data_IF_231783749255
#
_entry.id   IF_231783749255
#
_cell.length_a   1.000
_cell.length_b   1.000
_cell.length_c   1.000
_cell.angle_alpha   90.00
_cell.angle_beta   90.00
_cell.angle_gamma   90.00
#
_symmetry.space_group_name_H-M   'P 1'
#
loop_
_entity.id
_entity.type
_entity.pdbx_description
1 polymer ?
#
# COMPACT_ATOMS: atom_id res chain seq x y z
N UNK A 1 10.82 22.56 21.09
CA UNK A 1 9.69 24.12 20.38
C UNK A 1 8.60 23.83 20.12
N UNK A 2 8.24 23.04 18.87
CA UNK A 2 6.64 22.86 19.43
C UNK A 2 6.38 22.14 20.35
N UNK A 3 6.98 20.57 20.56
CA UNK A 3 6.35 20.63 22.40
C UNK A 3 6.33 21.51 23.51
N UNK A 4 6.76 22.22 23.44
CA UNK A 4 6.60 23.31 24.59
C UNK A 4 5.46 24.42 24.00
N UNK A 5 5.74 24.87 22.80
CA UNK A 5 4.15 26.02 22.32
C UNK A 5 2.95 24.68 22.75
N UNK A 6 3.29 23.60 22.04
CA UNK A 6 1.59 23.03 22.10
C UNK A 6 1.30 22.49 23.89
N UNK A 7 2.29 22.56 24.65
CA UNK A 7 2.28 22.90 26.07
C UNK A 7 1.46 24.09 26.59
N UNK A 8 1.77 25.10 26.08
CA UNK A 8 1.17 26.51 26.31
C UNK A 8 0.16 27.11 25.90
N UNK A 9 -0.02 26.05 24.84
CA UNK A 9 -1.30 26.59 23.67
C UNK A 9 -2.50 26.58 24.36
N UNK A 10 -3.72 27.34 24.01
CA UNK A 10 -4.86 27.44 24.94
C UNK A 10 -5.83 26.11 24.06
N UNK A 11 -6.91 25.63 24.97
CA UNK A 11 -7.41 24.39 24.30
C UNK A 11 -8.70 24.52 23.58
N UNK A 12 -8.49 25.65 23.06
CA UNK A 12 -9.75 26.68 22.04
C UNK A 12 -8.71 26.44 20.95
N UNK A 13 -7.10 26.72 20.89
CA UNK A 13 -6.64 26.37 19.72
C UNK A 13 -6.46 25.39 19.26
N UNK A 14 -6.01 24.28 19.92
CA UNK A 14 -6.04 22.88 19.70
C UNK A 14 -7.22 21.95 19.38
N UNK A 15 -8.06 22.82 19.92
CA UNK A 15 -9.53 22.18 19.54
C UNK A 15 -10.09 22.91 18.73
N UNK A 16 -9.62 23.90 17.80
CA UNK A 16 -10.59 24.35 16.54
C UNK A 16 -10.26 23.19 15.27
N UNK A 17 -11.22 23.45 14.43
CA UNK A 17 -11.42 22.94 13.18
C UNK A 17 -10.48 24.06 12.46
N UNK A 18 -9.89 24.92 12.19
CA UNK A 18 -9.34 25.89 11.31
C UNK A 18 -8.11 25.61 11.30
N UNK A 19 -7.42 24.43 10.20
CA UNK A 19 -6.09 24.65 10.37
C UNK A 19 -5.23 25.47 10.15
N UNK A 20 -5.71 26.69 8.77
CA UNK A 20 -5.06 27.49 8.94
C UNK A 20 -4.47 28.19 10.31
N UNK A 21 -5.50 28.52 11.25
CA UNK A 21 -5.29 29.20 12.09
C UNK A 21 -4.31 28.35 13.35
N UNK A 22 -4.20 27.15 13.68
CA UNK A 22 -3.62 26.03 14.24
C UNK A 22 -2.62 26.10 13.31
N UNK A 23 -1.88 26.57 11.79
CA UNK A 23 -0.81 26.10 11.14
C UNK A 23 0.05 27.71 11.31
N UNK A 24 -0.59 28.58 11.24
CA UNK A 24 -0.39 30.12 11.90
C UNK A 24 0.46 30.57 13.47
N UNK A 25 -0.65 29.90 14.29
CA UNK A 25 -0.33 30.46 15.17
C UNK A 25 0.67 29.34 16.54
N UNK A 26 0.71 27.97 15.93
CA UNK A 26 1.34 26.69 16.86
C UNK A 26 2.66 26.35 15.29
N UNK A 27 2.67 26.59 14.27
CA UNK A 27 3.62 26.67 13.58
C UNK A 27 4.69 27.60 13.25
N UNK A 28 3.55 28.82 12.27
CA UNK A 28 4.76 29.81 12.07
C UNK A 28 5.39 30.59 12.91
N UNK A 29 4.38 31.28 13.47
CA UNK A 29 4.58 32.13 14.66
C UNK A 29 5.55 32.12 15.91
N UNK A 30 5.53 30.52 16.21
CA UNK A 30 6.72 30.17 16.84
C UNK A 30 7.64 30.34 16.61
N UNK A 31 8.20 29.61 14.78
CA UNK A 31 9.24 29.13 14.67
C UNK A 31 9.89 30.76 14.47
N UNK A 32 9.06 31.66 13.63
CA UNK A 32 9.74 33.68 13.79
C UNK A 32 10.14 34.00 14.70
N UNK A 33 9.45 33.88 15.96
CA UNK A 33 9.50 34.12 17.43
C UNK A 33 11.20 33.39 17.95
N UNK A 34 11.32 32.38 17.59
CA UNK A 34 12.49 31.45 18.37
C UNK A 34 13.98 31.50 17.42
N UNK A 35 15.09 31.52 18.36
CA UNK A 35 16.31 32.03 17.94
C UNK A 35 16.96 30.83 17.40
N UNK A 36 15.84 29.53 16.67
CA UNK A 36 16.71 28.46 16.59
C UNK A 36 17.60 28.56 15.32
N UNK A 37 19.15 28.77 15.49
CA UNK A 37 19.88 28.63 14.29
C UNK A 37 20.05 26.96 13.97
N UNK A 38 19.73 26.93 12.48
CA UNK A 38 20.04 25.43 11.93
C UNK A 38 18.83 24.95 11.08
N UNK A 39 19.28 23.67 10.41
CA UNK A 39 17.53 22.77 9.94
C UNK A 39 16.73 22.53 10.75
N UNK A 40 15.45 22.60 10.46
CA UNK A 40 14.44 22.16 11.24
C UNK A 40 13.75 21.06 9.94
N UNK A 41 12.94 20.06 10.71
CA UNK A 41 12.50 19.06 9.97
C UNK A 41 11.14 18.77 10.58
N UNK A 42 9.81 19.24 9.70
CA UNK A 42 8.73 18.70 10.41
C UNK A 42 8.20 17.81 8.86
N UNK A 43 7.77 16.34 10.15
CA UNK A 43 7.35 15.09 9.28
C UNK A 43 5.90 15.04 9.63
N UNK A 44 5.06 15.07 8.41
CA UNK A 44 3.40 15.04 8.36
C UNK A 44 3.63 13.74 7.46
N UNK A 45 2.84 12.62 8.68
CA UNK A 45 2.66 11.24 8.18
C UNK A 45 1.69 11.00 8.01
N UNK A 46 1.36 9.78 7.12
CA UNK A 46 0.18 9.41 6.64
C UNK A 46 -0.97 9.93 6.24
N UNK A 47 -0.82 11.04 5.42
CA UNK A 47 -1.44 12.31 4.93
C UNK A 47 -2.65 11.27 4.28
N UNK A 48 -2.65 10.25 3.77
CA UNK A 48 -4.08 9.32 3.38
C UNK A 48 -4.81 9.60 4.70
N UNK A 49 -4.71 9.35 5.38
CA UNK A 49 -5.39 8.89 6.91
C UNK A 49 -6.22 10.07 7.51
N UNK A 50 -6.00 11.38 6.71
CA UNK A 50 -6.58 13.00 6.97
C UNK A 50 -8.12 12.88 6.52
N UNK A 51 -8.70 13.39 7.17
CA UNK A 51 -10.14 13.91 5.67
C UNK A 51 -10.65 14.58 5.28
N UNK A 52 -11.12 14.23 3.93
CA UNK A 52 -10.87 14.96 2.69
C UNK A 52 -10.71 16.49 2.61
N UNK A 53 -11.40 16.87 3.45
CA UNK A 53 -11.64 18.71 3.72
C UNK A 53 -10.28 19.05 4.52
N UNK A 54 -9.78 18.38 5.23
CA UNK A 54 -8.32 18.61 6.55
C UNK A 54 -7.16 18.40 5.55
N UNK A 55 -7.26 17.29 4.67
CA UNK A 55 -6.41 16.99 3.46
C UNK A 55 -6.03 18.18 2.69
N UNK A 56 -7.42 18.45 1.93
CA UNK A 56 -7.48 19.92 1.25
C UNK A 56 -6.67 21.43 1.90
N UNK A 57 -7.24 21.66 2.78
CA UNK A 57 -6.48 22.62 3.84
C UNK A 57 -4.87 22.09 3.76
N UNK A 58 -4.49 21.32 4.36
CA UNK A 58 -3.25 20.70 4.46
C UNK A 58 -2.80 21.09 3.02
N UNK A 59 -2.79 20.44 2.35
CA UNK A 59 -2.12 20.79 0.72
C UNK A 59 -2.03 22.23 0.10
N UNK A 60 -2.97 23.23 0.83
CA UNK A 60 -3.35 24.60 0.47
C UNK A 60 -2.34 24.98 1.05
N UNK A 61 -2.06 24.79 2.53
CA UNK A 61 -1.44 25.30 3.37
C UNK A 61 0.45 25.30 2.75
N UNK A 62 0.96 23.99 2.29
CA UNK A 62 2.15 23.25 1.57
C UNK A 62 2.31 24.10 0.39
N UNK A 63 1.06 24.57 -0.42
CA UNK A 63 1.70 25.10 -1.51
C UNK A 63 1.53 27.04 -1.37
N UNK A 64 1.31 26.97 -0.73
CA UNK A 64 1.59 28.58 0.29
C UNK A 64 2.98 28.36 1.05
N UNK A 65 4.01 27.58 0.67
CA UNK A 65 5.48 27.07 1.31
C UNK A 65 6.06 28.36 1.18
N UNK A 66 5.90 29.51 0.97
CA UNK A 66 6.58 31.20 0.88
C UNK A 66 6.75 31.74 2.32
N UNK A 67 5.70 30.93 2.85
CA UNK A 67 5.72 31.44 4.79
C UNK A 67 6.49 31.33 5.54
N UNK A 68 7.09 30.19 4.73
CA UNK A 68 8.20 29.06 6.15
C UNK A 68 9.71 29.99 5.94
N UNK A 69 10.61 29.77 7.19
CA UNK A 69 11.70 30.04 7.36
C UNK A 69 12.90 29.29 5.96
N UNK A 70 13.65 29.73 5.61
CA UNK A 70 14.68 28.84 5.07
C UNK A 70 14.84 27.52 5.59
N UNK A 71 15.43 27.63 6.75
CA UNK A 71 15.84 26.29 7.78
C UNK A 71 14.84 25.63 8.01
N UNK A 72 13.50 25.49 7.39
CA UNK A 72 12.71 24.85 7.63
C UNK A 72 12.20 23.06 5.96
N UNK A 73 12.32 22.22 6.47
CA UNK A 73 12.18 21.12 5.42
C UNK A 73 10.56 20.53 6.14
N UNK A 74 9.96 20.03 4.87
CA UNK A 74 8.57 19.28 5.64
C UNK A 74 8.73 17.92 4.32
N UNK A 75 8.55 16.64 5.19
CA UNK A 75 8.60 15.90 5.02
C UNK A 75 7.08 14.88 5.07
N UNK A 76 6.53 14.69 4.29
CA UNK A 76 5.36 13.92 3.99
C UNK A 76 5.26 12.43 3.40
N UNK A 77 4.71 11.79 4.35
CA UNK A 77 4.63 10.58 4.20
C UNK A 77 3.02 10.46 3.46
N UNK A 78 2.97 9.54 2.70
CA UNK A 78 1.59 9.09 2.40
C UNK A 78 1.36 8.03 1.36
N UNK A 79 0.31 7.02 1.30
CA UNK A 79 -0.07 5.88 0.25
C UNK A 79 0.08 6.74 -1.14
N UNK A 80 0.25 6.20 -2.22
CA UNK A 80 0.93 6.68 -3.71
C UNK A 80 -1.35 6.94 -4.06
N UNK A 81 -2.26 7.09 -3.75
CA UNK A 81 -3.45 7.70 -3.72
C UNK A 81 -3.23 9.08 -4.61
N UNK A 82 -4.00 8.18 -6.24
CA UNK A 82 -4.24 9.25 -7.18
C UNK A 82 -4.54 10.91 -6.76
N UNK A 83 -5.41 10.96 -6.09
CA UNK A 83 -5.82 12.00 -5.73
C UNK A 83 -5.03 12.81 -4.58
N UNK A 84 -4.06 12.62 -4.04
CA UNK A 84 -2.95 13.06 -3.89
C UNK A 84 -1.73 13.83 -4.42
N UNK A 85 -1.78 12.28 -4.97
CA UNK A 85 -0.43 12.39 -6.07
C UNK A 85 -0.74 14.10 -7.05
N UNK A 86 -2.05 13.77 -7.60
CA UNK A 86 -2.23 14.88 -8.63
C UNK A 86 -2.50 16.48 -8.07
N UNK A 87 -2.69 16.52 -6.58
CA UNK A 87 -2.84 17.62 -5.95
C UNK A 87 -1.47 18.21 -5.55
N UNK A 88 -0.85 17.05 -5.41
CA UNK A 88 0.84 17.73 -4.75
C UNK A 88 1.97 17.15 -5.99
N UNK A 89 1.60 17.08 -7.22
CA UNK A 89 2.64 16.97 -8.41
C UNK A 89 2.61 18.58 -9.01
N UNK A 90 1.43 19.12 -8.63
CA UNK A 90 1.27 20.77 -9.19
C UNK A 90 2.24 21.77 -8.79
N UNK A 91 2.60 21.71 -7.55
CA UNK A 91 3.38 22.41 -6.61
C UNK A 91 4.73 22.19 -6.86
N UNK A 92 5.32 23.28 -7.32
CA UNK A 92 6.82 23.43 -7.99
C UNK A 92 7.49 23.32 -6.45
N UNK A 93 7.56 23.76 -5.36
CA UNK A 93 8.05 23.46 -4.28
C UNK A 93 8.35 21.54 -3.47
N UNK A 94 7.53 21.16 -4.22
CA UNK A 94 7.30 19.81 -3.63
C UNK A 94 8.18 18.38 -4.75
N UNK A 95 9.17 18.38 -3.93
CA UNK A 95 9.84 17.03 -4.42
C UNK A 95 9.12 15.50 -4.01
N UNK A 96 8.45 15.14 -5.41
CA UNK A 96 8.10 13.91 -4.95
C UNK A 96 8.90 12.50 -5.28
N UNK A 97 9.13 11.72 -4.13
CA UNK A 97 10.01 10.36 -4.33
C UNK A 97 8.58 9.12 -4.25
N UNK A 98 8.20 8.16 -4.66
CA UNK A 98 7.66 7.37 -4.61
C UNK A 98 8.56 6.07 -4.37
N UNK A 99 8.49 5.26 -3.00
CA UNK A 99 9.56 4.48 -2.92
C UNK A 99 9.14 3.25 -3.67
N UNK A 100 8.31 2.99 -4.47
CA UNK A 100 7.77 1.64 -5.71
C UNK A 100 9.03 2.04 -6.70
N UNK A 101 9.82 3.01 -6.66
CA UNK A 101 11.23 3.38 -7.89
C UNK A 101 12.25 3.52 -7.07
N UNK A 102 12.39 3.03 -6.23
CA UNK A 102 13.66 2.40 -5.42
C UNK A 102 13.74 1.21 -6.14
N UNK A 103 15.00 1.23 -6.88
CA UNK A 103 15.68 -0.12 -7.50
C UNK A 103 15.77 -1.54 -6.45
N UNK A 104 15.07 -2.72 -7.54
CA UNK A 104 14.94 -3.98 -6.82
C UNK A 104 16.53 -4.41 -5.80
N UNK A 105 17.35 -4.08 -6.82
CA UNK A 105 18.79 -4.37 -6.01
C UNK A 105 18.94 -3.29 -4.37
N UNK A 106 18.69 -2.58 -4.32
CA UNK A 106 18.57 -1.84 -3.28
C UNK A 106 17.41 -2.28 -1.86
N UNK A 107 16.54 -2.68 -2.40
CA UNK A 107 15.39 -3.17 -1.69
C UNK A 107 15.82 -4.45 -1.24
N UNK A 108 16.42 -5.31 -1.90
CA UNK A 108 16.52 -6.59 -1.64
C UNK A 108 17.84 -6.49 -0.83
N UNK A 109 19.00 -5.32 -0.68
CA UNK A 109 20.06 -5.31 0.14
C UNK A 109 19.78 -4.59 1.29
N UNK A 110 18.80 -3.88 1.14
CA UNK A 110 17.98 -3.67 2.82
C UNK A 110 17.32 -4.44 3.58
N UNK A 111 16.39 -4.87 2.39
CA UNK A 111 15.93 -6.61 3.21
C UNK A 111 16.86 -7.48 3.86
N UNK A 112 17.64 -7.96 3.36
CA UNK A 112 18.97 -8.52 3.63
C UNK A 112 19.65 -8.26 4.81
N UNK A 113 20.36 -7.66 4.64
CA UNK A 113 20.64 -6.41 6.16
C UNK A 113 19.98 -6.77 7.13
N UNK A 114 18.47 -6.42 7.13
CA UNK A 114 17.19 -6.17 8.20
C UNK A 114 17.20 -8.36 9.17
N UNK A 115 17.10 -8.45 8.12
CA UNK A 115 17.30 -10.64 8.21
C UNK A 115 18.24 -10.57 9.03
N UNK A 116 19.36 -10.23 8.32
CA UNK A 116 20.65 -11.17 8.95
C UNK A 116 20.64 -10.53 10.41
N UNK A 117 20.15 -8.83 10.64
CA UNK A 117 20.16 -8.71 12.20
C UNK A 117 19.11 -8.82 12.63
N UNK A 118 17.73 -9.01 12.32
CA UNK A 118 16.70 -9.63 12.92
C UNK A 118 17.11 -11.60 13.71
N UNK A 119 17.88 -12.20 12.62
CA UNK A 119 17.84 -13.72 13.04
C UNK A 119 19.66 -14.22 13.07
N UNK A 120 20.28 -12.69 13.63
CA UNK A 120 21.63 -12.90 14.05
C UNK A 120 22.10 -13.95 14.48
N UNK A 121 21.17 -14.02 15.84
CA UNK A 121 21.29 -15.42 17.08
C UNK A 121 20.99 -16.66 16.41
N UNK A 122 20.16 -16.53 14.99
CA UNK A 122 20.16 -17.99 14.48
C UNK A 122 21.62 -18.55 13.78
N UNK A 123 22.09 -17.35 13.24
CA UNK A 123 23.38 -17.63 12.02
C UNK A 123 24.26 -17.84 13.47
N UNK A 124 24.57 -17.25 14.40
CA UNK A 124 25.78 -17.69 15.27
C UNK A 124 25.75 -18.36 15.95
N UNK A 125 24.58 -19.14 15.95
CA UNK A 125 24.00 -20.54 16.29
C UNK A 125 24.56 -21.65 15.41
N UNK A 126 24.75 -21.25 14.34
CA UNK A 126 24.43 -22.29 13.17
C UNK A 126 23.36 -23.27 13.05
N UNK A 127 22.21 -22.27 13.13
CA UNK A 127 21.00 -23.20 13.12
C UNK A 127 20.63 -22.59 11.42
N UNK A 128 20.73 -21.25 11.03
CA UNK A 128 20.56 -20.88 9.75
C UNK A 128 21.47 -21.10 9.05
N UNK A 129 21.73 -20.61 7.71
CA UNK A 129 22.70 -20.49 6.65
C UNK A 129 22.37 -18.78 6.00
N UNK A 130 23.48 -18.24 5.86
CA UNK A 130 23.62 -16.96 4.79
C UNK A 130 22.78 -17.29 3.48
N UNK A 131 22.74 -18.86 3.07
CA UNK A 131 22.20 -18.87 2.05
C UNK A 131 20.29 -18.92 2.75
N UNK A 132 20.21 -19.13 3.96
CA UNK A 132 18.90 -19.40 4.48
C UNK A 132 18.52 -17.81 4.14
N UNK A 133 19.22 -16.93 4.36
CA UNK A 133 18.94 -15.28 4.76
C UNK A 133 18.85 -14.93 2.91
N UNK A 134 19.42 -15.55 1.78
CA UNK A 134 19.45 -14.74 0.61
C UNK A 134 18.05 -15.71 0.41
N UNK A 135 17.41 -16.79 0.36
CA UNK A 135 16.30 -17.21 0.08
C UNK A 135 14.66 -16.34 0.48
N UNK A 136 15.20 -16.20 2.09
CA UNK A 136 13.96 -14.99 2.46
C UNK A 136 13.91 -13.80 1.76
N UNK A 137 15.15 -13.43 1.61
CA UNK A 137 15.05 -11.90 0.97
C UNK A 137 14.58 -11.96 -0.50
N UNK A 138 14.99 -13.04 -1.04
CA UNK A 138 14.27 -13.21 -2.53
C UNK A 138 12.89 -13.48 -2.65
N UNK A 139 12.07 -14.78 -1.44
CA UNK A 139 10.67 -14.57 -1.14
C UNK A 139 10.21 -13.63 -0.30
N UNK A 140 10.66 -12.49 -0.30
CA UNK A 140 9.90 -11.16 0.06
C UNK A 140 9.58 -10.50 -0.97
N UNK A 141 10.02 -10.80 -1.85
CA UNK A 141 10.05 -9.84 -2.86
C UNK A 141 10.20 -8.04 -3.16
N UNK A 142 10.80 -7.50 -2.19
CA UNK A 142 10.85 -6.49 -2.34
C UNK A 142 10.12 -5.71 -0.42
N UNK A 143 9.27 -6.57 -0.55
CA UNK A 143 8.31 -6.34 0.53
C UNK A 143 8.75 -6.34 2.13
N UNK A 144 8.90 -5.09 2.73
CA UNK A 144 9.79 -5.32 4.30
C UNK A 144 8.86 -5.42 5.04
N UNK A 145 7.28 -5.57 4.69
CA UNK A 145 6.00 -5.70 6.02
C UNK A 145 6.52 -7.58 5.66
N UNK A 146 6.68 -8.44 4.56
CA UNK A 146 6.35 -9.93 4.35
C UNK A 146 7.77 -10.33 5.53
N UNK A 147 9.21 -9.60 5.28
CA UNK A 147 10.53 -9.77 6.15
C UNK A 147 9.85 -9.46 7.76
N UNK A 148 9.70 -8.51 8.00
CA UNK A 148 9.00 -8.50 9.44
C UNK A 148 8.26 -9.67 10.40
N UNK A 149 7.48 -9.77 9.40
CA UNK A 149 6.82 -11.41 10.00
C UNK A 149 6.98 -12.57 9.62
N UNK A 150 7.85 -12.64 8.52
CA UNK A 150 8.73 -14.05 8.44
C UNK A 150 9.98 -13.53 9.45
N UNK A 151 10.39 -12.92 9.95
CA UNK A 151 11.59 -13.07 11.20
C UNK A 151 11.03 -13.21 12.44
N UNK A 152 9.54 -12.10 12.69
CA UNK A 152 8.83 -12.61 14.07
C UNK A 152 8.22 -13.97 13.88
N UNK A 153 7.93 -14.27 13.04
CA UNK A 153 7.51 -16.05 13.23
C UNK A 153 8.14 -16.53 13.37
N UNK A 154 9.46 -16.78 12.25
CA UNK A 154 10.47 -17.89 12.59
C UNK A 154 11.35 -17.37 14.11
N UNK A 155 11.45 -16.46 14.72
CA UNK A 155 12.06 -16.03 16.37
C UNK A 155 10.62 -16.57 17.04
N UNK A 156 9.23 -16.82 17.08
CA UNK A 156 9.02 -17.30 17.78
C UNK A 156 9.03 -17.76 19.09
N UNK A 157 7.95 -18.26 20.02
CA UNK A 157 8.40 -19.27 21.05
C UNK A 157 7.52 -20.24 21.39
N UNK A 158 6.66 -20.21 20.43
CA UNK A 158 5.69 -21.45 20.51
C UNK A 158 6.01 -23.27 20.54
N UNK A 159 5.43 -24.24 21.20
CA UNK A 159 5.75 -25.07 21.58
C UNK A 159 5.89 -26.07 20.35
N UNK A 160 6.35 -26.52 20.22
CA UNK A 160 6.71 -27.55 19.13
C UNK A 160 7.37 -27.41 17.81
N UNK A 161 7.31 -26.04 17.88
CA UNK A 161 8.28 -25.95 16.17
C UNK A 161 9.84 -25.13 16.41
N UNK A 162 10.55 -25.23 16.02
CA UNK A 162 12.04 -24.72 16.63
C UNK A 162 12.13 -23.83 15.45
N UNK A 163 13.07 -23.32 15.19
CA UNK A 163 13.05 -21.82 14.38
C UNK A 163 13.87 -21.79 12.58
N UNK A 164 14.20 -23.13 12.67
CA UNK A 164 14.87 -23.76 11.98
C UNK A 164 13.65 -23.95 10.63
N UNK A 165 12.71 -25.28 11.26
CA UNK A 165 11.45 -25.61 10.79
C UNK A 165 10.72 -24.58 10.78
N UNK A 166 10.31 -23.57 11.19
CA UNK A 166 9.88 -22.59 10.90
C UNK A 166 10.14 -21.55 9.50
N UNK A 167 11.39 -21.33 9.70
CA UNK A 167 12.34 -20.52 8.01
C UNK A 167 11.83 -21.74 7.26
N UNK A 168 12.23 -23.07 6.70
CA UNK A 168 11.76 -24.29 6.00
C UNK A 168 10.39 -24.20 5.94
N UNK A 169 9.76 -23.60 6.73
CA UNK A 169 8.14 -23.70 6.36
C UNK A 169 7.71 -21.94 5.82
N UNK A 170 8.28 -21.50 6.13
CA UNK A 170 8.06 -19.96 5.46
C UNK A 170 8.74 -19.62 3.93
N UNK A 171 10.12 -20.70 3.65
CA UNK A 171 10.46 -20.78 2.59
C UNK A 171 9.55 -21.63 1.46
N UNK A 172 9.28 -22.55 2.37
CA UNK A 172 8.51 -23.75 1.34
C UNK A 172 7.18 -23.31 1.06
N UNK A 173 6.50 -22.02 1.78
CA UNK A 173 5.00 -21.90 1.57
C UNK A 173 4.08 -22.84 2.27
N UNK A 174 4.43 -23.75 3.22
CA UNK A 174 3.86 -25.13 3.57
C UNK A 174 3.58 -25.12 4.85
N UNK A 175 3.40 -24.07 5.71
CA UNK A 175 2.50 -23.74 6.76
C UNK A 175 1.57 -22.60 6.48
N UNK A 176 0.36 -23.04 7.23
CA UNK A 176 -0.69 -22.16 7.23
C UNK A 176 -0.02 -20.97 7.26
N UNK A 177 0.62 -20.47 8.46
CA UNK A 177 1.40 -19.10 8.64
C UNK A 177 2.22 -19.10 7.67
N UNK A 178 3.18 -19.61 6.99
CA UNK A 178 4.57 -19.35 6.12
C UNK A 178 3.33 -18.92 4.91
N UNK A 179 2.23 -19.24 4.59
CA UNK A 179 1.59 -19.15 2.63
C UNK A 179 0.94 -17.39 3.32
N UNK A 180 0.59 -17.10 5.14
CA UNK A 180 -0.42 -16.32 4.95
C UNK A 180 0.09 -15.02 5.73
N UNK A 181 1.51 -14.85 5.71
CA UNK A 181 2.22 -13.82 6.41
C UNK A 181 1.28 -12.70 6.21
N UNK A 182 1.12 -12.17 5.11
CA UNK A 182 0.53 -11.28 4.55
C UNK A 182 -1.09 -11.05 4.44
N UNK A 183 -1.71 -12.33 4.72
CA UNK A 183 -3.55 -12.30 4.71
C UNK A 183 -4.00 -11.16 5.60
N UNK A 184 -3.67 -10.75 6.72
CA UNK A 184 -4.40 -9.99 7.92
C UNK A 184 -3.94 -9.02 7.18
N UNK A 185 -3.05 -8.70 7.00
CA UNK A 185 -3.10 -7.14 5.89
C UNK A 185 -3.88 -6.99 4.75
N UNK A 186 -3.86 -7.93 3.97
CA UNK A 186 -4.77 -7.70 3.14
C UNK A 186 -5.97 -7.61 3.24
N UNK A 187 -6.46 -8.56 4.17
CA UNK A 187 -7.79 -8.64 4.47
C UNK A 187 -8.44 -7.23 5.46
N UNK A 188 -7.32 -6.78 6.04
CA UNK A 188 -7.56 -5.27 6.28
C UNK A 188 -7.92 -4.14 6.14
N UNK A 189 -6.96 -4.35 4.90
CA UNK A 189 -6.57 -3.56 3.92
C UNK A 189 -7.61 -3.43 2.73
N UNK A 190 -8.45 -4.42 2.58
CA UNK A 190 -9.70 -4.53 1.61
C UNK A 190 -11.07 -4.13 2.25
N UNK A 191 -11.06 -4.68 3.87
CA UNK A 191 -11.81 -4.55 4.75
C UNK A 191 -12.26 -2.51 4.59
N UNK A 192 -11.09 -1.80 4.63
CA UNK A 192 -11.27 -0.44 5.05
C UNK A 192 -11.68 0.27 3.09
N UNK A 193 -11.16 -0.34 2.37
CA UNK A 193 -11.12 0.15 1.20
C UNK A 193 -13.09 -0.19 0.54
N UNK A 194 -13.47 -1.51 1.18
CA UNK A 194 -14.71 -2.01 0.76
C UNK A 194 -15.38 -2.26 2.23
N UNK A 195 -16.04 -1.39 2.73
CA UNK A 195 -16.44 -1.58 4.12
C UNK A 195 -18.06 -2.25 3.91
N UNK A 196 -18.42 -2.98 5.08
CA UNK A 196 -19.53 -4.02 5.45
C UNK A 196 -20.90 -3.09 4.65
N UNK A 197 -20.76 -2.22 4.87
CA UNK A 197 -22.29 -1.36 4.57
C UNK A 197 -22.11 -1.43 3.08
N UNK A 198 -21.01 -0.89 2.45
CA UNK A 198 -21.04 -0.49 0.63
C UNK A 198 -20.39 -2.00 0.14
N UNK A 199 -20.23 -3.16 0.55
CA UNK A 199 -19.71 -4.36 0.14
C UNK A 199 -20.54 -5.05 -0.96
N UNK A 200 -21.68 -4.83 -0.79
CA UNK A 200 -22.67 -5.76 -1.84
C UNK A 200 -22.21 -5.57 -3.63
N UNK A 201 -22.34 -3.83 -3.41
CA UNK A 201 -21.71 -2.78 -3.98
C UNK A 201 -20.66 -2.81 -5.10
N UNK A 202 -19.18 -2.95 -3.98
CA UNK A 202 -17.97 -2.61 -4.19
C UNK A 202 -17.39 -3.96 -4.50
N UNK A 203 -17.71 -5.07 -3.97
CA UNK A 203 -17.34 -6.59 -4.26
C UNK A 203 -17.21 -6.39 -6.12
N UNK A 204 -18.73 -7.04 -6.87
CA UNK A 204 -18.83 -6.96 -8.03
C UNK A 204 -17.36 -6.14 -9.43
N UNK A 205 -17.63 -4.87 -8.44
CA UNK A 205 -16.77 -3.83 -8.92
C UNK A 205 -15.19 -4.70 -9.02
N UNK A 206 -14.78 -5.00 -7.57
CA UNK A 206 -13.57 -5.41 -7.48
C UNK A 206 -13.06 -6.54 -7.99
N UNK A 207 -14.17 -7.39 -8.29
CA UNK A 207 -13.97 -8.72 -8.78
C UNK A 207 -13.81 -8.74 -10.35
N UNK A 208 -14.73 -7.57 -10.89
CA UNK A 208 -14.54 -7.38 -12.10
C UNK A 208 -13.37 -7.11 -12.93
N UNK A 209 -12.78 -6.15 -12.06
CA UNK A 209 -11.49 -5.48 -12.39
C UNK A 209 -10.05 -6.58 -12.18
N UNK A 210 -10.24 -7.18 -11.07
CA UNK A 210 -8.94 -8.20 -9.93
C UNK A 210 -9.40 -9.63 -11.31
N UNK A 211 -10.14 -10.03 -11.53
CA UNK A 211 -10.61 -11.30 -12.31
C UNK A 211 -9.83 -11.57 -13.69
N UNK A 212 -9.79 -10.47 -14.69
CA UNK A 212 -8.71 -10.24 -15.44
C UNK A 212 -7.27 -9.96 -15.54
N UNK A 213 -6.77 -8.83 -14.37
CA UNK A 213 -5.53 -8.85 -13.78
C UNK A 213 -4.69 -10.53 -13.36
N UNK A 214 -5.51 -11.20 -13.15
CA UNK A 214 -5.11 -12.39 -12.53
C UNK A 214 -4.91 -13.13 -13.60
N UNK A 215 -5.99 -13.58 -14.39
CA UNK A 215 -6.10 -14.49 -15.27
C UNK A 215 -5.09 -14.08 -16.42
N UNK A 216 -4.49 -12.94 -16.97
CA UNK A 216 -3.91 -12.68 -17.82
C UNK A 216 -2.23 -12.65 -18.01
N UNK A 217 -1.88 -13.28 -16.74
CA UNK A 217 -0.24 -13.42 -16.08
C UNK A 217 -0.41 -11.75 -15.23
N UNK A 218 1.00 -11.65 -14.66
CA UNK A 218 1.37 -10.79 -13.87
C UNK A 218 1.98 -9.19 -14.64
N UNK A 219 2.02 -9.39 -16.46
CA UNK A 219 2.85 -8.70 -16.95
C UNK A 219 2.34 -7.32 -17.80
N UNK A 220 0.92 -7.66 -18.20
CA UNK A 220 0.08 -7.14 -19.45
C UNK A 220 -1.09 -6.30 -19.21
N UNK A 221 -1.85 -6.32 -18.26
CA UNK A 221 -3.08 -5.35 -18.26
C UNK A 221 -2.68 -3.95 -17.27
N UNK A 222 -2.82 -2.58 -18.59
CA UNK A 222 -2.83 -1.72 -17.72
C UNK A 222 -4.17 -0.67 -16.96
N UNK A 223 -4.51 0.06 -16.91
CA UNK A 223 -5.34 0.70 -16.57
C UNK A 223 -6.25 1.39 -17.84
N UNK A 224 -5.16 1.45 -18.52
CA UNK A 224 -6.09 1.65 -20.25
C UNK A 224 -6.65 0.64 -21.00
N UNK A 225 -5.95 -1.00 -20.80
CA UNK A 225 -6.15 -2.26 -21.41
C UNK A 225 -7.78 -2.70 -20.60
N UNK A 226 -7.87 -2.53 -19.28
CA UNK A 226 -8.69 -2.92 -18.52
C UNK A 226 -10.06 -2.13 -18.67
N UNK A 227 -9.88 -1.14 -19.01
CA UNK A 227 -10.84 0.06 -19.56
C UNK A 227 -11.28 -0.08 -20.42
N UNK A 228 -10.77 -0.30 -21.66
CA UNK A 228 -10.94 -0.89 -22.97
C UNK A 228 -12.07 -2.35 -22.78
N UNK A 229 -11.34 -3.30 -22.26
CA UNK A 229 -12.31 -4.55 -21.82
C UNK A 229 -13.35 -3.98 -20.92
N UNK A 230 -13.43 -3.07 -20.37
CA UNK A 230 -14.75 -2.67 -19.60
C UNK A 230 -16.18 -2.79 -20.25
N UNK A 231 -16.86 -3.60 -19.32
CA UNK A 231 -18.63 -3.68 -20.32
C UNK A 231 -19.10 -2.26 -20.34
N UNK A 232 -19.51 -2.07 -21.74
CA UNK A 232 -20.37 -0.91 -22.14
C UNK A 232 -21.83 -1.21 -21.25
N UNK A 233 -21.66 0.80 -20.44
CA UNK A 233 -22.45 0.90 -19.44
C UNK A 233 -22.11 0.71 -18.15
N UNK A 234 -20.94 0.14 -18.17
CA UNK A 234 -20.27 0.15 -16.78
C UNK A 234 -20.77 1.73 -15.76
N UNK A 235 -20.88 1.22 -14.36
CA UNK A 235 -21.15 2.97 -13.64
C UNK A 235 -20.04 3.40 -12.90
N UNK A 236 -18.74 2.59 -13.22
CA UNK A 236 -17.56 3.06 -12.91
C UNK A 236 -16.14 3.18 -13.59
N UNK A 237 -15.17 3.92 -13.05
CA UNK A 237 -13.82 3.81 -13.97
C UNK A 237 -12.78 2.92 -12.67
N UNK A 238 -12.39 2.51 -14.02
CA UNK A 238 -10.82 1.33 -13.43
C UNK A 238 -10.26 1.95 -13.01
N UNK A 239 -9.97 3.18 -13.15
CA UNK A 239 -8.75 3.93 -12.26
C UNK A 239 -9.27 4.11 -11.42
N UNK A 240 -10.52 4.53 -11.06
CA UNK A 240 -10.95 4.82 -9.07
C UNK A 240 -11.01 3.61 -8.51
N UNK A 241 -11.09 2.67 -9.04
CA UNK A 241 -11.03 1.24 -8.63
C UNK A 241 -9.13 0.40 -7.97
N UNK A 242 -8.56 1.16 -9.20
CA UNK A 242 -7.35 0.47 -8.84
C UNK A 242 -6.66 1.56 -8.05
N UNK A 243 -6.81 2.45 -8.36
CA UNK A 243 -6.60 3.49 -7.07
C UNK A 243 -6.73 3.31 -5.83
N UNK A 244 -8.06 3.02 -5.54
CA UNK A 244 -8.17 2.57 -4.24
C UNK A 244 -6.78 1.29 -3.94
N UNK A 245 -6.83 0.57 -4.47
CA UNK A 245 -5.78 -0.48 -4.41
C UNK A 245 -4.38 -0.08 -4.19
N UNK A 246 -4.13 0.65 -4.37
CA UNK A 246 -2.39 1.55 -4.59
C UNK A 246 -1.28 1.25 -3.20
N UNK A 247 -2.55 0.62 -1.90
CA UNK A 247 -1.53 -0.34 -1.52
C UNK A 247 -1.17 -2.08 -1.07
N UNK A 248 -2.02 -2.46 -2.45
CA UNK A 248 -2.00 -3.59 -2.50
C UNK A 248 -1.56 -4.18 -3.81
N UNK A 249 -1.30 -3.03 -5.01
CA UNK A 249 -0.91 -3.13 -6.57
C UNK A 249 0.07 -1.90 -6.38
N UNK A 250 0.91 -1.70 -7.68
CA UNK A 250 1.23 -1.16 -8.01
C UNK A 250 1.24 -0.90 -9.68
N UNK A 251 1.61 0.16 -10.54
CA UNK A 251 0.99 0.69 -11.37
C UNK A 251 0.00 1.00 -12.21
N UNK A 252 -0.55 1.15 -10.59
CA UNK A 252 -2.34 1.81 -10.54
C UNK A 252 -2.25 3.53 -10.85
N UNK A 253 -1.08 4.05 -10.99
CA UNK A 253 -1.12 5.59 -11.44
C UNK A 253 -0.87 5.91 -13.00
N UNK A 254 0.10 5.24 -13.37
CA UNK A 254 -0.04 5.41 -14.93
C UNK A 254 -0.59 4.69 -15.38
N UNK A 255 -1.40 5.18 -16.21
CA UNK A 255 -2.23 4.40 -16.83
C UNK A 255 -1.76 3.21 -18.10
N UNK A 256 -0.79 3.31 -18.47
CA UNK A 256 0.27 2.53 -19.38
C UNK A 256 1.09 1.45 -18.70
N UNK A 257 1.14 1.64 -17.32
CA UNK A 257 1.66 1.03 -17.03
C UNK A 257 1.47 -0.51 -16.40
N UNK A 258 1.90 -1.67 -16.60
CA UNK A 258 1.38 -2.49 -15.90
C UNK A 258 0.72 -2.86 -14.37
N UNK A 259 -0.54 -3.06 -14.14
CA UNK A 259 -1.06 -3.57 -12.51
C UNK A 259 -0.20 -4.59 -12.62
N UNK A 260 0.32 -4.89 -11.07
CA UNK A 260 0.92 -5.35 -10.72
C UNK A 260 0.78 -5.90 -8.91
N UNK A 261 0.49 -6.52 -8.38
CA UNK A 261 0.27 -7.19 -6.69
C UNK A 261 1.74 -6.44 -6.52
N UNK A 262 1.66 -5.82 -5.20
CA UNK A 262 3.07 -5.58 -4.54
C UNK A 262 3.77 -6.80 -3.89
N UNK A 263 2.79 -8.15 -3.74
CA UNK A 263 3.92 -9.07 -3.38
C UNK A 263 2.74 -10.83 -3.91
N UNK A 264 3.43 -11.12 -4.25
CA UNK A 264 2.93 -12.70 -5.28
C UNK A 264 1.48 -13.01 -4.48
N UNK A 265 1.80 -13.14 -3.25
CA UNK A 265 1.09 -14.46 -2.04
C UNK A 265 -0.52 -13.38 -2.12
N UNK A 266 -0.79 -11.69 -3.24
CA UNK A 266 -1.87 -11.34 -2.56
C UNK A 266 -3.03 -12.18 -3.74
N UNK A 267 -2.29 -12.53 -5.26
CA UNK A 267 -3.58 -13.16 -5.76
C UNK A 267 -3.41 -14.70 -5.02
N UNK A 268 -2.72 -15.22 -4.54
CA UNK A 268 -2.76 -16.78 -4.02
C UNK A 268 -4.13 -16.46 -2.30
N UNK A 269 -3.93 -15.38 -1.96
CA UNK A 269 -4.82 -15.19 -1.26
C UNK A 269 -6.77 -14.72 -1.82
N UNK A 270 -6.57 -14.08 -3.10
CA UNK A 270 -7.74 -13.44 -3.75
C UNK A 270 -8.56 -15.12 -4.42
N UNK A 271 -7.67 -15.77 -4.92
CA UNK A 271 -7.71 -17.59 -4.87
C UNK A 271 -8.27 -18.36 -3.86
N UNK A 272 -8.21 -18.11 -3.30
CA UNK A 272 -8.45 -19.10 -1.75
C UNK A 272 -9.91 -18.27 -1.39
N UNK A 273 -10.91 -19.11 -1.48
CA UNK A 273 -11.87 -18.94 -0.69
C UNK A 273 -11.72 -18.72 0.91
N UNK A 274 -11.06 -19.90 1.49
CA UNK A 274 -10.71 -19.91 2.88
C UNK A 274 -10.09 -18.83 3.54
N UNK A 275 -9.35 -17.97 2.81
CA UNK A 275 -8.14 -17.19 3.38
C UNK A 275 -8.95 -16.18 2.85
N UNK A 276 -9.41 -15.16 1.83
CA UNK A 276 -9.97 -14.33 1.48
C UNK A 276 -11.64 -14.24 1.88
N UNK A 277 -12.50 -14.95 1.44
CA UNK A 277 -14.17 -15.01 2.00
C UNK A 277 -14.63 -14.42 0.82
N UNK A 278 -15.53 -12.77 1.40
CA UNK A 278 -15.82 -12.35 0.87
C UNK A 278 -15.02 -11.47 -0.48
N UNK A 279 -13.63 -11.56 -0.58
CA UNK A 279 -12.90 -11.35 -1.17
C UNK A 279 -12.67 -12.53 -2.64
N UNK A 280 -12.90 -13.16 -2.34
CA UNK A 280 -12.74 -14.54 -3.15
C UNK A 280 -13.10 -14.14 -4.72
N UNK A 281 -12.23 -14.40 -5.65
CA UNK A 281 -12.10 -14.39 -6.82
C UNK A 281 -12.36 -15.92 -7.39
N UNK A 282 -13.49 -16.45 -8.42
CA UNK A 282 -14.01 -17.42 -8.79
C UNK A 282 -12.93 -17.06 -10.85
N UNK A 283 -11.94 -17.70 -11.12
CA UNK A 283 -11.45 -17.30 -12.28
C UNK A 283 -11.80 -17.95 -13.09
N UNK A 284 -12.94 -19.63 -12.92
CA UNK A 284 -13.14 -20.04 -13.39
C UNK A 284 -14.57 -20.35 -14.27
N UNK A 285 -15.41 -19.10 -14.08
CA UNK A 285 -16.41 -18.34 -14.03
C UNK A 285 -16.55 -16.87 -15.24
N UNK A 286 -15.27 -17.38 -16.13
CA UNK A 286 -15.48 -16.43 -17.11
C UNK A 286 -16.19 -16.83 -18.04
N UNK A 287 -17.42 -15.81 -18.71
CA UNK A 287 -18.13 -15.65 -19.63
C UNK A 287 -17.71 -16.09 -20.85
N UNK A 288 -17.23 -17.19 -20.84
CA UNK A 288 -17.51 -17.83 -22.21
C UNK A 288 -18.42 -19.15 -22.52
N UNK A 289 -20.20 -18.49 -23.39
CA UNK A 289 -20.70 -19.06 -23.82
C UNK A 289 -22.05 -17.96 -23.67
N UNK A 290 -21.51 -16.79 -24.72
CA UNK A 290 -22.42 -16.52 -26.25
C UNK A 290 -23.01 -17.61 -26.32
N UNK A 291 -24.12 -18.32 -25.86
CA UNK A 291 -25.36 -18.63 -26.32
C UNK A 291 -25.51 -18.34 -27.75
N UNK A 292 -24.69 -18.55 -29.00
CA UNK A 292 -25.16 -18.08 -30.10
C UNK A 292 -26.60 -18.35 -30.85
N UNK A 293 -27.77 -17.30 -31.24
CA UNK A 293 -28.90 -17.36 -31.78
C UNK A 293 -28.22 -18.86 -32.84
N UNK A 294 -29.60 -19.92 -32.66
CA UNK A 294 -29.51 -20.67 -33.78
C UNK A 294 -30.50 -20.44 -34.90
N UNK A 295 -30.18 -19.92 -35.53
CA UNK A 295 -30.38 -20.05 -37.09
C UNK A 295 -31.27 -20.93 -37.61
N UNK A 296 -32.19 -20.62 -37.33
CA UNK A 296 -33.60 -21.68 -38.27
C UNK A 296 -33.88 -20.80 -39.65
N UNK A 297 -32.71 -22.00 -40.68
CA UNK A 297 -33.06 -21.00 -41.88
C UNK A 297 -34.35 -22.05 -42.28
N UNK A 298 -34.73 -21.15 -43.15
CA UNK A 298 -36.13 -21.99 -43.85
C UNK A 298 -36.16 -22.69 -45.12
N UNK A 299 -36.87 -23.88 -44.64
CA UNK A 299 -37.14 -25.26 -45.36
C UNK A 299 -37.29 -24.13 -46.83
N UNK A 300 -37.48 -24.85 -48.08
CA UNK A 300 -37.43 -24.59 -49.71
C UNK A 300 -39.06 -24.45 -49.47
#
# INVERSE_FOLDING_TARGET
MIRRVLRYATNELKQTRDITQQWRELVIKPMRMSAISGPITIIIDALDETLPECRKEIILLLSRGTDLPNNIRIIITSRPLKRIFDSLRTLSLIRHVSLGDISEASSQRDIKLYISNQLANLLDDSRLSDEDFEKLTKKSEGVFEWACLACEYIQGKTIGLGPVKRCQAVLAGTTSTGKCLLDKMYADTLTQIMPEIERDEAIPVFRSVMAPIILALPTLLSVSALTIMQPVGSNYKVSNAIGLLGSLVTGGVDPERPIQPVHSSFYEFLLDESRSKAFFIDVSESPSSGSGPSLSGPSA
#
